data_IF_944542087360
#
_entry.id   IF_944542087360
#
_cell.length_a   1.000
_cell.length_b   1.000
_cell.length_c   1.000
_cell.angle_alpha   90.00
_cell.angle_beta   90.00
_cell.angle_gamma   90.00
#
_symmetry.space_group_name_H-M   'P 1'
#
loop_
_entity.id
_entity.type
_entity.pdbx_description
1 polymer ?
#
# COMPACT_ATOMS: atom_id res chain seq x y z
N UNK A 1 5.78 -2.03 -11.37
CA UNK A 1 5.09 -1.53 -10.72
C UNK A 1 3.56 -1.39 -11.14
N UNK A 2 3.27 -1.41 -12.45
CA UNK A 2 2.14 -2.00 -13.21
C UNK A 2 1.07 -3.24 -11.91
N UNK A 3 1.86 -4.55 -12.07
CA UNK A 3 1.17 -5.43 -11.91
C UNK A 3 1.07 -5.21 -9.98
N UNK A 4 2.17 -4.46 -9.32
CA UNK A 4 1.63 -4.09 -7.78
C UNK A 4 0.22 -3.63 -8.02
N UNK A 5 -0.20 -1.95 -8.94
CA UNK A 5 -1.28 -1.71 -8.84
C UNK A 5 -2.60 -2.82 -9.31
N UNK A 6 -2.52 -3.28 -10.21
CA UNK A 6 -2.96 -4.65 -10.24
C UNK A 6 -3.50 -5.52 -9.00
N UNK A 7 -2.62 -5.72 -8.59
CA UNK A 7 -2.78 -6.79 -7.72
C UNK A 7 -3.39 -6.32 -5.87
N UNK A 8 -3.16 -4.55 -6.10
CA UNK A 8 -3.56 -3.88 -4.87
C UNK A 8 -5.21 -3.58 -5.59
N UNK A 9 -5.78 -3.52 -6.55
CA UNK A 9 -7.20 -4.05 -7.02
C UNK A 9 -8.07 -5.22 -6.38
N UNK A 10 -7.15 -6.17 -6.29
CA UNK A 10 -8.12 -7.15 -5.69
C UNK A 10 -8.96 -6.87 -4.36
N UNK A 11 -10.22 -7.90 -4.12
CA UNK A 11 -10.94 -8.15 -2.97
C UNK A 11 -9.90 -8.53 -1.79
N UNK A 12 -9.20 -7.54 -0.15
CA UNK A 12 -8.34 -8.41 0.47
C UNK A 12 -7.30 -8.43 -0.08
N UNK A 13 -6.52 -7.56 -1.09
CA UNK A 13 -5.40 -7.27 -1.25
C UNK A 13 -4.43 -6.20 0.32
N UNK A 14 -3.81 -6.61 0.59
CA UNK A 14 -2.74 -5.68 1.28
C UNK A 14 -0.95 -5.44 1.17
N UNK A 15 -0.73 -4.35 1.32
CA UNK A 15 0.33 -3.89 1.20
C UNK A 15 1.62 -5.17 1.20
N UNK A 16 1.74 -5.80 2.39
CA UNK A 16 2.77 -6.80 2.73
C UNK A 16 2.51 -7.66 1.36
N UNK A 17 1.24 -8.44 1.44
CA UNK A 17 0.46 -9.44 0.57
C UNK A 17 1.69 -8.95 -0.86
N UNK A 18 1.08 -7.92 -1.63
CA UNK A 18 1.04 -7.23 -2.67
C UNK A 18 3.12 -7.14 -2.76
N UNK A 19 4.00 -6.98 -1.94
CA UNK A 19 4.89 -6.54 -1.62
C UNK A 19 6.11 -7.89 -1.84
N UNK A 20 5.69 -8.85 -0.99
CA UNK A 20 6.25 -9.91 -1.38
C UNK A 20 5.44 -11.11 -2.57
N UNK A 21 4.94 -10.42 -3.39
CA UNK A 21 4.18 -11.01 -5.15
C UNK A 21 4.97 -10.26 -5.71
N UNK A 22 5.50 -9.23 -5.38
CA UNK A 22 5.98 -8.32 -6.33
C UNK A 22 7.78 -8.39 -6.05
N UNK A 23 8.29 -9.15 -5.22
CA UNK A 23 9.84 -9.05 -5.21
C UNK A 23 10.37 -8.86 -4.20
N UNK A 24 9.48 -7.58 -3.23
CA UNK A 24 10.15 -6.44 -2.07
C UNK A 24 10.06 -7.74 -0.86
N UNK A 25 11.52 -7.59 -0.19
CA UNK A 25 11.60 -8.09 1.26
C UNK A 25 10.87 -7.68 2.24
N UNK A 26 10.20 -6.21 2.09
CA UNK A 26 9.59 -5.70 2.95
C UNK A 26 8.60 -4.48 2.30
N UNK A 27 7.24 -4.75 3.17
CA UNK A 27 6.46 -4.01 2.91
C UNK A 27 6.69 -1.85 2.91
N UNK A 28 7.48 -1.86 2.95
CA UNK A 28 8.57 -0.05 4.02
C UNK A 28 8.76 0.10 2.12
N UNK A 29 10.01 -0.37 1.47
CA UNK A 29 10.64 -0.28 0.54
C UNK A 29 10.14 -0.54 -0.69
N UNK A 30 8.87 -1.36 -0.91
CA UNK A 30 7.99 -1.18 -1.49
C UNK A 30 6.86 0.02 -1.86
N UNK A 31 6.50 0.54 -0.38
CA UNK A 31 5.72 1.68 -0.44
C UNK A 31 6.60 2.96 -0.95
N UNK A 32 7.68 3.05 -0.48
CA UNK A 32 8.55 4.42 -1.34
C UNK A 32 8.31 4.00 -2.89
N UNK A 33 8.76 2.81 -3.33
CA UNK A 33 9.15 2.70 -5.06
C UNK A 33 7.72 3.29 -5.33
N UNK A 34 6.66 2.41 -5.09
CA UNK A 34 5.39 2.58 -5.61
C UNK A 34 5.11 4.46 -5.37
N UNK A 35 4.93 4.99 -4.24
CA UNK A 35 5.14 6.51 -4.10
C UNK A 35 5.87 6.97 -5.26
N UNK A 36 7.31 6.84 -4.98
CA UNK A 36 7.98 7.23 -6.32
C UNK A 36 7.12 6.99 -7.79
N UNK A 37 6.90 6.05 -8.27
CA UNK A 37 6.45 5.74 -9.11
C UNK A 37 4.73 6.48 -9.96
N UNK A 38 3.45 5.94 -8.36
CA UNK A 38 2.43 6.76 -8.68
C UNK A 38 1.88 8.16 -7.98
N UNK A 39 2.94 8.72 -7.20
CA UNK A 39 3.10 10.14 -6.51
C UNK A 39 1.73 9.57 -5.04
N UNK A 40 1.72 8.47 -5.23
CA UNK A 40 0.75 7.79 -3.58
C UNK A 40 1.14 6.58 -3.28
N UNK A 41 1.18 6.71 -1.84
CA UNK A 41 1.32 5.47 -1.24
C UNK A 41 0.06 4.32 -1.33
N UNK A 42 0.48 3.26 -1.57
CA UNK A 42 -0.18 1.80 -1.90
C UNK A 42 -1.42 1.91 -1.37
N UNK A 43 -1.79 2.26 -0.01
CA UNK A 43 -2.74 1.97 1.15
C UNK A 43 -3.81 3.10 0.16
N UNK A 44 -3.52 3.92 0.11
CA UNK A 44 -4.16 5.59 -0.13
C UNK A 44 -4.62 5.44 -2.08
N UNK A 45 -4.04 4.63 -2.79
CA UNK A 45 -4.17 4.21 -4.35
C UNK A 45 -5.57 3.16 -4.07
N UNK A 46 -5.44 2.16 -2.98
CA UNK A 46 -6.61 1.47 -2.97
C UNK A 46 -7.79 2.02 -2.20
N UNK A 47 -7.54 2.88 -1.28
CA UNK A 47 -8.58 3.66 -0.60
C UNK A 47 -9.31 4.95 -1.86
N UNK A 48 -9.13 5.58 -2.19
CA UNK A 48 -9.13 6.38 -3.40
C UNK A 48 -10.37 5.52 -4.07
N UNK A 49 -9.72 4.10 -4.71
CA UNK A 49 -10.38 3.40 -5.43
C UNK A 49 -11.61 2.67 -4.92
N UNK A 50 -11.58 2.54 -3.83
CA UNK A 50 -12.49 1.88 -3.02
C UNK A 50 -13.36 2.99 -2.52
N UNK A 51 -13.35 4.43 -1.92
CA UNK A 51 -14.02 5.33 -1.42
C UNK A 51 -15.03 5.59 -2.38
N UNK A 52 -14.82 5.25 -3.75
CA UNK A 52 -15.88 5.38 -5.27
C UNK A 52 -17.11 4.25 -4.43
N UNK A 53 -16.81 3.30 -3.88
CA UNK A 53 -17.66 1.87 -4.09
C UNK A 53 -18.82 1.96 -3.15
N UNK A 54 -18.53 1.93 -1.49
CA UNK A 54 -19.38 1.70 -0.42
C UNK A 54 -18.88 1.72 1.05
N UNK A 55 -19.49 2.44 1.45
CA UNK A 55 -19.40 2.63 3.24
C UNK A 55 -19.60 1.16 3.79
N UNK A 56 -18.62 1.20 4.75
CA UNK A 56 -18.88 -0.34 5.50
C UNK A 56 -18.47 -1.72 5.37
N UNK A 57 -17.28 -1.90 5.53
CA UNK A 57 -16.86 -3.51 5.63
C UNK A 57 -14.78 -3.50 5.22
N UNK A 58 -14.05 -3.14 5.66
CA UNK A 58 -12.83 -3.17 5.43
C UNK A 58 -12.24 -3.74 7.31
N UNK A 59 -13.34 -4.84 7.79
CA UNK A 59 -12.47 -5.65 8.82
C UNK A 59 -11.45 -6.16 9.29
N UNK A 60 -9.88 -5.38 9.87
CA UNK A 60 -9.69 -6.10 10.84
C UNK A 60 -8.94 -7.43 10.20
N UNK A 61 -7.73 -7.22 9.31
CA UNK A 61 -6.62 -8.11 8.99
C UNK A 61 -5.16 -7.85 8.57
N UNK A 62 -4.85 -7.39 9.83
CA UNK A 62 -3.10 -6.89 9.23
C UNK A 62 -2.49 -5.27 9.48
N UNK A 63 -3.43 -4.43 9.97
CA UNK A 63 -2.81 -2.88 10.51
C UNK A 63 -2.01 -2.82 12.05
N UNK A 64 -1.17 -3.04 12.01
CA UNK A 64 -0.49 -2.59 13.25
C UNK A 64 0.04 -1.02 12.72
N UNK A 65 -0.26 -0.09 13.59
CA UNK A 65 0.61 1.34 13.32
C UNK A 65 1.64 1.11 12.55
N UNK A 66 2.13 1.70 11.87
CA UNK A 66 3.15 2.39 11.73
C UNK A 66 3.30 3.55 12.21
N UNK A 67 3.84 2.81 13.64
CA UNK A 67 4.20 4.62 14.75
C UNK A 67 5.23 5.22 13.60
N UNK A 68 5.60 6.27 13.96
CA UNK A 68 6.89 6.74 14.29
C UNK A 68 7.82 7.30 12.67
N UNK A 69 7.78 8.38 12.95
CA UNK A 69 8.73 9.33 12.58
C UNK A 69 9.86 8.52 11.25
N UNK A 70 9.43 9.27 10.03
CA UNK A 70 10.50 9.20 9.48
C UNK A 70 10.74 10.84 9.10
N UNK A 71 11.21 11.68 10.02
CA UNK A 71 12.10 12.82 9.92
C UNK A 71 13.42 12.51 9.04
N UNK A 72 13.74 13.60 8.21
CA UNK A 72 15.30 14.14 7.31
C UNK A 72 15.98 12.82 6.92
N UNK A 73 15.96 12.22 5.50
CA UNK A 73 16.89 11.85 4.94
C UNK A 73 16.75 12.15 3.40
N UNK A 74 16.87 13.26 3.25
CA UNK A 74 17.60 13.80 1.45
C UNK A 74 19.20 14.18 2.11
N UNK A 75 19.87 13.23 1.58
CA UNK A 75 21.29 13.73 1.61
C UNK A 75 21.79 13.28 0.02
#
# INVERSE_FOLDING_TARGET
MTLASELLLEPGATVDSVSRRVGYADPYGFSEAFRRYLGLRPGAHRDLLTANGKGRGAGRVGDRPLGEDFEDQTS
#
